data_IF_227453072157
#
_entry.id   IF_227453072157
#
_cell.length_a   1.000
_cell.length_b   1.000
_cell.length_c   1.000
_cell.angle_alpha   90.00
_cell.angle_beta   90.00
_cell.angle_gamma   90.00
#
_symmetry.space_group_name_H-M   'P 1'
#
loop_
_entity.id
_entity.type
_entity.pdbx_description
1 polymer ?
#
# COMPACT_ATOMS: atom_id res chain seq x y z
N UNK A 1 -9.89 1.94 -35.85
CA UNK A 1 -8.76 1.29 -34.94
C UNK A 1 -8.99 1.84 -33.65
N UNK A 2 -9.85 0.03 -32.75
CA UNK A 2 -10.41 0.41 -31.43
C UNK A 2 -9.37 0.64 -30.28
N UNK A 3 -9.26 1.61 -29.52
CA UNK A 3 -8.29 1.75 -28.07
C UNK A 3 -9.29 1.02 -27.50
N UNK A 4 -8.91 -0.31 -27.01
CA UNK A 4 -9.50 -0.60 -26.03
C UNK A 4 -8.45 -0.02 -24.66
N UNK A 5 -8.74 0.88 -23.88
CA UNK A 5 -7.97 1.34 -22.61
C UNK A 5 -7.96 0.14 -21.93
N UNK A 6 -7.20 -0.89 -21.95
CA UNK A 6 -7.00 -1.56 -20.92
C UNK A 6 -6.91 -0.95 -19.67
N UNK A 7 -8.14 -0.76 -18.83
CA UNK A 7 -7.75 -0.40 -17.34
C UNK A 7 -6.72 -1.50 -16.85
N UNK A 8 -5.73 -1.77 -17.10
CA UNK A 8 -4.53 -2.46 -16.22
C UNK A 8 -4.33 -1.97 -14.82
N UNK A 9 -4.47 -2.85 -13.91
CA UNK A 9 -4.37 -2.49 -12.82
C UNK A 9 -2.44 -1.97 -12.36
N UNK A 10 -2.36 -0.96 -13.00
CA UNK A 10 -1.01 -0.32 -12.83
C UNK A 10 -1.01 0.19 -11.53
N UNK A 11 -0.90 -0.12 -9.96
CA UNK A 11 -1.15 -0.21 -8.83
C UNK A 11 -1.99 1.37 -8.67
N UNK A 12 -2.98 2.08 -9.80
CA UNK A 12 -3.44 3.26 -9.20
C UNK A 12 -4.71 2.74 -9.60
N UNK A 13 -5.79 3.15 -8.91
CA UNK A 13 -7.14 3.11 -9.58
C UNK A 13 -8.25 4.32 -8.88
N UNK A 14 -8.92 4.74 -9.39
CA UNK A 14 -9.81 5.57 -9.39
C UNK A 14 -11.17 5.43 -8.69
N UNK A 15 -11.30 4.44 -8.78
CA UNK A 15 -12.90 3.71 -8.68
C UNK A 15 -13.29 3.49 -7.19
N UNK A 16 -14.43 3.43 -6.42
CA UNK A 16 -14.81 3.18 -5.35
C UNK A 16 -14.77 2.03 -5.00
N UNK A 17 -14.30 1.19 -4.02
CA UNK A 17 -13.54 0.05 -3.39
C UNK A 17 -12.75 -0.29 -4.42
N UNK A 18 -11.88 0.14 -4.77
CA UNK A 18 -10.91 -0.28 -5.94
C UNK A 18 -9.66 -0.92 -4.63
N UNK A 19 -9.14 -1.97 -5.40
CA UNK A 19 -8.16 -3.06 -4.55
C UNK A 19 -6.90 -2.44 -6.05
N UNK A 20 -6.29 -1.92 -5.92
CA UNK A 20 -4.69 -1.69 -6.58
C UNK A 20 -4.00 -2.22 -6.61
N UNK A 21 -3.02 -3.29 -7.78
CA UNK A 21 -2.51 -4.54 -7.57
C UNK A 21 -1.57 -4.25 -6.61
N UNK A 22 -1.38 -5.55 -5.50
CA UNK A 22 -0.06 -5.58 -5.03
C UNK A 22 1.34 -5.14 -5.68
N UNK A 23 2.13 -5.20 -5.05
CA UNK A 23 3.70 -5.48 -6.00
C UNK A 23 3.97 -6.68 -5.88
N UNK A 24 4.52 -6.33 -6.64
CA UNK A 24 5.69 -7.97 -7.08
C UNK A 24 6.26 -8.40 -5.97
N UNK A 25 6.90 -7.24 -4.60
CA UNK A 25 7.85 -7.56 -3.78
C UNK A 25 6.93 -8.22 -2.41
N UNK A 26 5.46 -8.04 -2.80
CA UNK A 26 4.34 -8.43 -1.55
C UNK A 26 3.97 -9.81 -1.50
N UNK A 27 3.82 -10.37 -0.28
CA UNK A 27 3.65 -11.47 -0.20
C UNK A 27 2.20 -11.62 -0.52
N UNK A 28 1.51 -12.16 -2.18
CA UNK A 28 0.27 -12.39 -2.58
C UNK A 28 -1.06 -13.09 -1.20
N UNK A 29 -0.69 -12.64 0.13
CA UNK A 29 -1.52 -13.32 1.03
C UNK A 29 -2.65 -12.41 0.90
N UNK A 30 -3.56 -13.20 1.42
CA UNK A 30 -5.53 -13.18 0.89
C UNK A 30 -5.67 -11.95 2.00
N UNK A 31 -4.78 -11.70 3.48
CA UNK A 31 -5.37 -11.43 4.59
C UNK A 31 -6.45 -10.18 4.74
N UNK A 32 -5.01 -9.13 3.53
CA UNK A 32 -5.66 -7.48 3.51
C UNK A 32 -7.38 -7.66 2.45
N UNK A 33 -7.35 -8.51 1.36
CA UNK A 33 -8.52 -8.60 0.92
C UNK A 33 -9.75 -9.40 1.57
N UNK A 34 -8.97 -10.44 2.55
CA UNK A 34 -10.20 -10.82 3.26
C UNK A 34 -10.66 -9.88 4.10
N UNK A 35 -9.91 -9.43 4.92
CA UNK A 35 -10.64 -8.21 6.40
C UNK A 35 -10.80 -6.97 5.52
N UNK A 36 -10.97 -6.69 4.53
CA UNK A 36 -11.84 -5.75 3.70
C UNK A 36 -13.20 -6.40 3.67
N UNK A 37 -12.97 -7.50 2.75
CA UNK A 37 -14.19 -8.18 2.28
C UNK A 37 -15.13 -8.13 3.91
N UNK A 38 -14.82 -9.02 4.73
CA UNK A 38 -15.06 -8.99 5.84
C UNK A 38 -15.84 -7.69 6.49
N UNK A 39 -15.18 -6.42 6.78
CA UNK A 39 -15.33 -4.99 6.81
C UNK A 39 -16.97 -4.75 6.09
N UNK A 40 -16.87 -4.92 5.17
CA UNK A 40 -18.13 -4.68 3.75
C UNK A 40 -18.96 -5.41 3.90
N UNK A 41 -19.01 -6.78 4.72
CA UNK A 41 -19.98 -7.74 4.76
C UNK A 41 -20.75 -7.53 6.13
N UNK A 42 -19.62 -6.79 7.25
CA UNK A 42 -20.44 -6.62 8.41
C UNK A 42 -20.87 -4.82 8.46
N UNK A 43 -20.44 -3.81 7.93
CA UNK A 43 -21.01 -2.83 8.10
C UNK A 43 -22.23 -2.37 7.47
N UNK A 44 -22.80 -3.06 6.62
CA UNK A 44 -24.32 -2.38 6.37
C UNK A 44 -25.04 -2.77 7.67
N UNK A 45 -25.16 -3.62 8.66
CA UNK A 45 -26.07 -3.69 9.13
C UNK A 45 -25.87 -3.94 10.64
N UNK A 46 -24.35 -3.74 11.02
CA UNK A 46 -24.21 -4.02 12.63
C UNK A 46 -22.83 -3.23 12.81
N UNK A 47 -23.06 -1.75 13.57
CA UNK A 47 -21.55 -1.24 14.12
C UNK A 47 -21.37 -2.24 15.16
N UNK A 48 -20.09 -3.22 14.66
CA UNK A 48 -19.23 -4.39 15.28
C UNK A 48 -18.70 -3.41 16.66
N UNK A 49 -19.37 -3.11 17.71
CA UNK A 49 -18.31 -2.93 18.68
C UNK A 49 -17.99 -3.67 19.36
N UNK A 50 -16.64 -4.01 20.58
CA UNK A 50 -16.09 -4.43 21.04
C UNK A 50 -16.89 -5.67 21.47
N UNK A 51 -17.90 -5.31 21.86
CA UNK A 51 -19.08 -6.46 22.21
C UNK A 51 -19.91 -6.96 22.29
N UNK A 52 -19.71 -6.73 20.40
CA UNK A 52 -21.01 -7.58 19.88
C UNK A 52 -20.49 -9.01 19.49
N UNK A 53 -21.56 -10.18 19.96
CA UNK A 53 -21.13 -11.79 19.55
C UNK A 53 -19.80 -11.94 20.51
N UNK A 54 -18.97 -12.94 19.92
CA UNK A 54 -18.07 -14.02 20.81
C UNK A 54 -16.90 -12.98 21.39
N UNK A 55 -16.40 -13.06 22.64
CA UNK A 55 -15.53 -12.03 23.22
C UNK A 55 -13.89 -12.68 23.64
N UNK A 56 -13.88 -13.81 22.91
CA UNK A 56 -12.37 -13.99 23.33
C UNK A 56 -11.40 -13.38 22.62
N UNK A 57 -10.11 -13.10 22.88
CA UNK A 57 -9.21 -11.79 22.64
C UNK A 57 -9.24 -12.00 20.83
N UNK A 58 -8.87 -13.24 20.55
CA UNK A 58 -8.58 -13.60 19.00
C UNK A 58 -9.49 -13.19 18.46
N UNK A 59 -10.97 -13.12 18.66
CA UNK A 59 -12.14 -13.18 17.98
C UNK A 59 -12.26 -11.02 17.95
N UNK A 60 -11.73 -10.46 18.87
CA UNK A 60 -12.20 -9.22 18.98
C UNK A 60 -10.90 -8.42 18.15
N UNK A 61 -9.84 -9.07 18.36
CA UNK A 61 -8.78 -8.42 17.66
C UNK A 61 -8.79 -8.63 15.99
N UNK A 62 -9.59 -9.61 15.53
CA UNK A 62 -9.91 -9.91 14.49
C UNK A 62 -10.74 -8.63 13.65
N UNK A 63 -11.81 -8.96 14.32
CA UNK A 63 -12.55 -7.94 14.08
C UNK A 63 -12.12 -6.31 14.39
N UNK A 64 -11.32 -5.92 14.90
CA UNK A 64 -10.67 -4.34 14.97
C UNK A 64 -9.55 -4.35 14.18
N UNK A 65 -8.93 -5.47 13.21
CA UNK A 65 -7.98 -5.54 12.10
C UNK A 65 -9.07 -5.13 11.48
N UNK A 66 -10.17 -6.23 11.05
CA UNK A 66 -10.64 -5.70 10.07
C UNK A 66 -11.44 -4.11 9.87
N UNK A 67 -11.94 -3.81 10.70
CA UNK A 67 -12.69 -2.58 11.02
C UNK A 67 -11.33 -1.65 10.63
N UNK A 68 -10.34 -1.52 11.44
CA UNK A 68 -9.41 -0.44 11.14
C UNK A 68 -8.75 -0.29 10.06
N UNK A 69 -8.80 -1.92 8.81
CA UNK A 69 -8.40 -2.56 7.84
C UNK A 69 -9.44 -1.35 6.84
N UNK A 70 -10.87 -1.76 7.06
CA UNK A 70 -11.61 -1.39 6.25
C UNK A 70 -11.77 0.31 6.32
N UNK A 71 -11.75 1.37 7.20
CA UNK A 71 -11.97 2.62 7.48
C UNK A 71 -10.66 3.27 6.72
N UNK A 72 -9.21 2.46 6.75
CA UNK A 72 -8.69 3.55 6.36
C UNK A 72 -8.11 3.41 4.60
N UNK A 73 -8.82 1.85 4.09
CA UNK A 73 -8.47 1.71 3.01
C UNK A 73 -9.64 2.24 1.88
N UNK A 74 -10.68 2.20 2.27
CA UNK A 74 -11.86 2.50 1.69
C UNK A 74 -11.91 3.64 0.79
N UNK A 75 -12.17 3.85 -0.50
CA UNK A 75 -12.06 5.16 -1.05
C UNK A 75 -13.03 5.30 -1.16
N UNK A 76 -14.10 6.23 -0.30
CA UNK A 76 -15.45 6.62 -0.70
C UNK A 76 -15.64 7.83 -1.48
N UNK A 77 -15.22 8.68 -1.57
CA UNK A 77 -14.95 9.44 -2.48
C UNK A 77 -14.34 9.80 -3.63
N UNK A 78 -14.19 8.60 -4.06
CA UNK A 78 -13.58 8.04 -5.73
C UNK A 78 -11.91 8.74 -6.17
N UNK A 79 -11.52 9.20 -5.26
CA UNK A 79 -10.15 9.72 -5.13
C UNK A 79 -9.10 8.77 -5.52
N UNK A 80 -7.89 8.99 -6.12
CA UNK A 80 -6.85 8.47 -6.46
C UNK A 80 -6.11 7.07 -4.81
N UNK A 81 -6.08 5.56 -5.23
CA UNK A 81 -5.79 4.88 -4.34
C UNK A 81 -4.86 4.17 -5.51
N UNK A 82 -3.21 4.04 -4.41
CA UNK A 82 -2.79 3.62 -4.65
C UNK A 82 -1.57 2.71 -3.54
N UNK A 83 -1.46 1.51 -3.73
CA UNK A 83 -0.14 0.77 -2.63
C UNK A 83 0.97 1.56 -2.86
N UNK A 84 1.89 1.25 -1.64
CA UNK A 84 3.60 1.95 -1.81
C UNK A 84 3.77 0.34 -2.86
N UNK A 85 4.79 1.03 -3.75
CA UNK A 85 5.40 0.12 -4.98
C UNK A 85 6.59 0.39 -4.55
N UNK A 86 7.74 0.19 -4.22
CA UNK A 86 9.00 0.16 -3.97
C UNK A 86 9.85 0.26 -5.04
N UNK A 87 9.16 0.23 -6.31
CA UNK A 87 9.63 0.78 -7.72
C UNK A 87 9.40 1.79 -8.22
N UNK A 88 8.51 2.73 -6.74
CA UNK A 88 8.61 4.46 -7.33
C UNK A 88 9.37 4.88 -7.50
N UNK A 89 9.86 5.26 -8.45
CA UNK A 89 10.92 6.45 -8.63
C UNK A 89 11.39 7.66 -7.63
N UNK A 90 9.96 8.27 -7.62
CA UNK A 90 10.18 9.28 -6.38
C UNK A 90 10.58 8.75 -5.17
N UNK A 91 9.96 7.83 -4.34
CA UNK A 91 10.49 6.91 -3.11
C UNK A 91 11.50 6.68 -3.13
N UNK A 92 12.41 6.07 -4.17
CA UNK A 92 13.59 5.56 -4.55
C UNK A 92 14.37 6.64 -4.85
N UNK A 93 14.18 7.31 -5.26
CA UNK A 93 14.95 8.56 -5.62
C UNK A 93 15.41 9.56 -4.24
N UNK A 94 13.86 9.92 -3.71
CA UNK A 94 14.04 10.19 -2.61
C UNK A 94 14.90 10.19 -1.04
N UNK A 95 14.60 8.07 -0.99
CA UNK A 95 15.59 7.47 0.11
C UNK A 95 17.00 7.73 -0.24
N UNK A 96 17.28 7.37 -1.92
CA UNK A 96 18.69 7.41 -2.57
C UNK A 96 19.47 9.10 -1.76
N UNK A 97 18.50 10.24 -1.91
CA UNK A 97 19.18 11.57 -1.79
C UNK A 97 19.29 11.73 0.09
N UNK A 98 18.78 10.63 0.70
CA UNK A 98 18.88 10.71 2.26
C UNK A 98 19.56 9.99 2.62
N UNK A 99 20.12 8.88 1.94
CA UNK A 99 21.16 8.21 1.78
C UNK A 99 22.53 8.57 1.90
N UNK A 100 22.58 9.37 0.78
CA UNK A 100 23.82 10.00 0.15
C UNK A 100 24.10 11.33 1.18
N UNK A 101 22.85 12.34 1.18
CA UNK A 101 23.14 13.37 2.61
C UNK A 101 23.60 12.46 3.62
N UNK A 102 22.94 11.60 4.37
CA UNK A 102 23.64 10.90 5.58
C UNK A 102 25.21 10.66 5.50
N UNK A 103 25.89 10.40 4.34
CA UNK A 103 27.25 10.47 4.43
C UNK A 103 27.64 8.85 4.08
N UNK A 104 26.24 8.22 3.81
CA UNK A 104 26.42 7.09 2.83
C UNK A 104 26.81 6.80 1.58
N UNK A 105 28.24 7.93 0.78
CA UNK A 105 28.74 7.79 -0.43
C UNK A 105 30.14 6.99 -0.33
N UNK A 106 30.49 6.65 -1.38
CA UNK A 106 31.68 6.04 -1.31
C UNK A 106 33.00 6.94 -1.57
N UNK A 107 33.86 7.07 -0.77
CA UNK A 107 34.57 7.88 -0.29
C UNK A 107 35.45 8.50 -1.89
N UNK A 108 35.69 9.16 -2.24
CA UNK A 108 36.48 9.47 -3.52
C UNK A 108 37.91 8.36 -3.26
N UNK A 109 37.79 8.27 -4.53
CA UNK A 109 39.60 7.14 -4.89
C UNK A 109 40.53 8.30 -4.65
N UNK A 110 41.31 7.42 -3.04
CA UNK A 110 42.86 8.08 -3.07
C UNK A 110 43.80 7.85 -4.39
N UNK A 111 43.89 8.62 -5.03
CA UNK A 111 44.90 8.55 -6.54
C UNK A 111 44.60 8.38 -7.95
N UNK A 112 43.27 9.15 -7.84
CA UNK A 112 42.40 9.40 -9.23
C UNK A 112 42.86 10.45 -9.95
N UNK A 113 44.43 10.23 -10.94
CA UNK A 113 44.68 11.34 -11.91
C UNK A 113 43.34 12.17 -12.55
N UNK A 114 42.55 13.39 -12.41
CA UNK A 114 42.01 13.74 -12.72
C UNK A 114 42.25 14.24 -14.14
N UNK A 115 41.47 13.76 -14.99
CA UNK A 115 42.29 14.20 -16.60
C UNK A 115 41.76 15.88 -16.63
N UNK A 116 42.67 16.62 -16.24
CA UNK A 116 42.75 17.81 -16.67
C UNK A 116 42.79 18.06 -18.30
N UNK A 117 41.38 18.79 -18.79
CA UNK A 117 40.26 19.00 -19.73
C UNK A 117 40.29 17.79 -20.73
#
# INVERSE_FOLDING_TARGET
MFFTRQNINNGRLEFTNAMPMKDSTSTNESSFSNARKTYLEITPTHKLDRYDGNRDASSVMERKKAQATGKGTYNTNGTSQSFLSPGDKNVVNRALRKTRSAGAVAPAKKGGVASMF
#
